data_IF_950152094110
#
_entry.id   IF_950152094110
#
_cell.length_a   1.000
_cell.length_b   1.000
_cell.length_c   1.000
_cell.angle_alpha   90.00
_cell.angle_beta   90.00
_cell.angle_gamma   90.00
#
_symmetry.space_group_name_H-M   'P 1'
#
loop_
_entity.id
_entity.type
_entity.pdbx_description
1 polymer ?
#
# COMPACT_ATOMS: atom_id res chain seq x y z
N UNK A 1 18.81 13.27 3.61
CA UNK A 1 19.08 11.89 2.56
C UNK A 1 20.20 11.27 3.30
N UNK A 2 20.12 10.07 2.79
CA UNK A 2 21.14 9.38 3.27
C UNK A 2 21.66 8.08 1.92
N UNK A 3 22.50 7.90 1.64
CA UNK A 3 23.19 6.97 0.73
C UNK A 3 22.72 5.57 0.96
N UNK A 4 22.15 4.39 0.51
CA UNK A 4 22.65 3.15 0.78
C UNK A 4 23.01 2.13 -0.42
N UNK A 5 24.67 1.43 -0.51
CA UNK A 5 24.97 0.69 -1.93
C UNK A 5 24.78 -0.13 -1.42
N UNK A 6 24.48 -1.21 0.14
CA UNK A 6 25.02 -2.65 0.09
C UNK A 6 23.44 -3.05 0.45
N UNK A 7 23.05 -4.22 -0.02
CA UNK A 7 21.66 -4.93 0.39
C UNK A 7 21.97 -5.49 1.47
N UNK A 8 22.89 -6.02 2.00
CA UNK A 8 22.85 -6.14 3.76
C UNK A 8 22.60 -5.23 4.83
N UNK A 9 22.75 -3.78 4.27
CA UNK A 9 21.90 -2.87 5.34
C UNK A 9 20.51 -3.53 6.13
N UNK A 10 19.96 -3.00 7.18
CA UNK A 10 18.77 -3.42 7.86
C UNK A 10 17.62 -2.79 7.00
N UNK A 11 18.28 -1.65 6.66
CA UNK A 11 16.54 -0.90 5.51
C UNK A 11 16.07 -1.54 4.38
N UNK A 12 17.18 -1.80 3.87
CA UNK A 12 17.36 -2.90 2.27
C UNK A 12 16.54 -4.03 2.55
N UNK A 13 17.11 -4.40 3.55
CA UNK A 13 16.77 -5.94 4.09
C UNK A 13 15.29 -6.18 4.48
N UNK A 14 14.48 -4.70 5.10
CA UNK A 14 13.62 -4.67 5.51
C UNK A 14 12.28 -4.72 4.53
N UNK A 15 12.85 -3.97 3.94
CA UNK A 15 11.97 -3.73 2.38
C UNK A 15 11.72 -4.67 1.59
N UNK A 16 13.00 -5.41 1.09
CA UNK A 16 13.00 -6.93 0.64
C UNK A 16 11.99 -7.47 1.49
N UNK A 17 11.71 -8.24 2.57
CA UNK A 17 10.61 -8.77 3.29
C UNK A 17 9.48 -8.40 3.31
N UNK A 18 9.25 -7.44 3.21
CA UNK A 18 8.06 -6.92 2.74
C UNK A 18 7.32 -7.02 1.33
N UNK A 19 7.94 -7.93 0.27
CA UNK A 19 7.14 -8.63 -0.96
C UNK A 19 6.72 -9.85 0.26
N UNK A 20 6.80 -10.20 1.20
CA UNK A 20 6.31 -11.18 2.17
C UNK A 20 5.24 -11.15 2.87
N UNK A 21 3.82 -11.52 2.97
CA UNK A 21 2.73 -11.40 3.69
C UNK A 21 3.09 -11.62 5.68
N UNK A 22 3.88 -12.43 5.62
CA UNK A 22 4.47 -12.98 7.00
C UNK A 22 5.52 -11.91 7.55
N UNK A 23 6.41 -11.07 6.99
CA UNK A 23 6.90 -9.45 7.13
C UNK A 23 5.91 -8.72 7.36
N UNK A 24 4.77 -7.99 6.15
CA UNK A 24 4.36 -7.25 6.34
C UNK A 24 3.10 -7.23 7.03
N UNK A 25 2.91 -8.53 8.20
CA UNK A 25 1.44 -8.65 9.22
C UNK A 25 2.78 -8.71 10.33
N UNK A 26 4.23 -8.68 10.77
CA UNK A 26 5.09 -8.52 11.76
C UNK A 26 5.22 -7.58 11.94
N UNK A 27 5.67 -6.30 10.20
CA UNK A 27 5.88 -4.83 11.00
C UNK A 27 5.07 -4.16 10.52
N UNK A 28 3.82 -4.26 10.71
CA UNK A 28 2.71 -3.28 10.14
C UNK A 28 2.84 -2.95 9.19
N UNK A 29 3.61 -3.41 7.99
CA UNK A 29 3.98 -2.22 6.75
C UNK A 29 3.95 -2.55 5.76
N UNK A 30 4.09 -2.08 4.69
CA UNK A 30 3.66 -2.32 3.46
C UNK A 30 4.18 -1.41 2.10
N UNK A 31 4.46 -2.02 0.95
CA UNK A 31 5.32 -1.21 -0.30
C UNK A 31 4.11 -0.75 -1.10
N UNK A 32 4.48 0.58 -1.37
CA UNK A 32 3.48 1.95 -2.46
C UNK A 32 4.83 2.04 -3.09
N UNK A 33 4.76 1.88 -4.60
CA UNK A 33 5.80 1.77 -5.69
C UNK A 33 4.95 3.07 -6.79
N UNK A 34 6.35 4.03 -6.61
CA UNK A 34 5.78 4.48 -8.12
C UNK A 34 5.20 6.09 -7.91
N UNK A 35 5.33 7.30 -8.64
CA UNK A 35 5.29 8.65 -8.57
C UNK A 35 3.60 8.69 -8.43
N UNK A 36 3.04 8.39 -9.26
CA UNK A 36 1.39 8.61 -9.19
C UNK A 36 0.80 8.30 -7.38
N UNK A 37 1.24 7.51 -7.39
CA UNK A 37 0.95 6.31 -5.89
C UNK A 37 1.60 7.94 -4.29
N UNK A 38 2.77 8.43 -4.95
CA UNK A 38 3.45 8.63 -3.71
C UNK A 38 3.10 10.13 -3.65
N UNK A 39 2.22 11.01 -5.22
CA UNK A 39 1.49 12.43 -5.23
C UNK A 39 0.02 11.96 -4.31
N UNK A 40 -0.13 10.71 -4.19
CA UNK A 40 -1.70 10.56 -3.74
C UNK A 40 -1.53 10.90 -2.09
N UNK A 41 -0.46 9.88 -1.90
CA UNK A 41 0.20 9.62 -0.17
C UNK A 41 0.05 10.94 0.15
N UNK A 42 1.10 11.73 -0.35
CA UNK A 42 1.15 13.65 -0.08
C UNK A 42 -0.22 14.25 0.11
N UNK A 43 -0.90 14.42 -1.06
CA UNK A 43 -2.02 14.86 -1.39
C UNK A 43 -3.26 14.57 -0.11
N UNK A 44 -3.06 13.54 0.28
CA UNK A 44 -3.78 12.57 1.34
C UNK A 44 -3.60 12.85 3.34
N UNK A 45 -2.14 13.06 3.14
CA UNK A 45 -1.53 13.44 4.63
C UNK A 45 -1.48 11.88 5.22
N UNK A 46 -0.87 11.11 4.31
CA UNK A 46 -0.43 9.75 4.40
C UNK A 46 1.05 9.49 5.14
N UNK A 47 0.96 8.95 6.34
CA UNK A 47 2.03 8.55 7.05
C UNK A 47 2.94 7.91 6.75
N UNK A 48 3.89 8.26 6.15
CA UNK A 48 4.96 7.71 5.55
C UNK A 48 6.39 6.89 6.75
N UNK A 49 6.50 5.88 7.04
CA UNK A 49 7.66 5.54 7.68
C UNK A 49 8.88 5.46 7.07
N UNK A 50 9.14 5.29 5.72
CA UNK A 50 10.50 6.18 5.19
C UNK A 50 10.39 5.68 3.89
N UNK A 51 11.05 6.21 2.71
CA UNK A 51 11.35 6.33 1.52
C UNK A 51 12.41 6.01 0.80
N UNK A 52 12.90 4.95 0.01
CA UNK A 52 13.73 4.23 -0.59
C UNK A 52 13.44 5.48 -2.58
N UNK A 53 14.68 5.66 -2.97
CA UNK A 53 14.61 6.28 -4.06
C UNK A 53 15.98 6.10 -5.18
N UNK A 54 15.93 6.07 -6.34
CA UNK A 54 17.04 6.50 -7.21
C UNK A 54 16.98 7.45 -7.89
N UNK A 55 18.44 7.87 -8.41
CA UNK A 55 18.67 9.12 -8.96
C UNK A 55 17.89 9.44 -10.49
N UNK A 56 17.24 8.16 -10.89
CA UNK A 56 16.14 8.80 -11.91
C UNK A 56 15.43 9.17 -11.00
N UNK A 57 14.52 8.82 -10.13
CA UNK A 57 13.40 9.63 -9.98
C UNK A 57 13.83 11.04 -9.00
N UNK A 58 15.08 11.42 -8.78
CA UNK A 58 15.61 12.67 -7.82
C UNK A 58 15.46 13.67 -9.16
N UNK A 59 15.66 13.01 -10.83
CA UNK A 59 16.48 13.91 -11.42
C UNK A 59 14.69 14.49 -12.08
N UNK A 60 13.79 13.62 -11.87
CA UNK A 60 12.74 13.94 -12.37
C UNK A 60 11.60 14.84 -11.82
N UNK A 61 11.40 15.92 -11.83
CA UNK A 61 10.26 16.84 -11.32
C UNK A 61 9.79 16.37 -10.72
N UNK A 62 8.74 15.63 -10.98
CA UNK A 62 7.76 15.40 -10.16
C UNK A 62 8.53 14.33 -8.59
N UNK A 63 9.66 13.47 -8.81
CA UNK A 63 9.92 13.09 -8.18
C UNK A 63 10.80 13.87 -6.92
N UNK A 64 11.05 14.52 -7.70
CA UNK A 64 12.19 15.48 -6.73
C UNK A 64 10.74 16.39 -5.81
N UNK A 65 9.89 17.05 -6.62
CA UNK A 65 8.78 17.51 -5.94
C UNK A 65 8.38 16.78 -4.51
N UNK A 66 8.47 15.54 -4.79
CA UNK A 66 7.50 14.54 -3.57
C UNK A 66 8.59 14.47 -2.56
N UNK A 67 9.90 14.28 -3.14
CA UNK A 67 11.11 14.03 -2.13
C UNK A 67 11.02 15.10 -1.25
N UNK A 68 10.85 16.33 -1.22
CA UNK A 68 11.01 17.63 -0.79
C UNK A 68 9.80 17.98 0.27
N UNK A 69 8.51 17.35 -0.38
CA UNK A 69 7.19 17.29 0.63
C UNK A 69 6.92 16.07 1.85
N UNK A 70 8.22 14.98 1.36
CA UNK A 70 8.11 13.93 2.23
C UNK A 70 8.78 14.62 3.73
N UNK A 71 7.99 14.27 4.76
CA UNK A 71 8.19 14.11 5.78
C UNK A 71 8.81 12.98 6.96
N UNK A 72 9.88 12.14 5.77
CA UNK A 72 10.12 11.09 6.64
C UNK A 72 11.66 10.93 5.97
N UNK A 73 12.20 9.83 6.83
CA UNK A 73 13.86 8.92 6.56
C UNK A 73 13.55 9.02 5.12
N UNK A 74 14.72 9.86 3.96
CA UNK A 74 14.37 9.09 2.93
C UNK A 74 16.11 8.65 2.47
N UNK A 75 15.81 7.47 1.49
CA UNK A 75 17.18 6.71 1.24
C UNK A 75 17.40 6.69 -0.15
N UNK A 76 18.80 7.10 -0.68
CA UNK A 76 19.04 7.00 -1.81
C UNK A 76 19.71 5.74 -1.58
N UNK A 77 18.97 4.84 -2.91
CA UNK A 77 20.15 3.51 -3.71
C UNK A 77 20.70 3.46 -4.64
N UNK A 78 21.07 3.05 -5.46
CA UNK A 78 21.63 2.63 -6.97
C UNK A 78 20.49 1.74 -7.37
N UNK A 79 20.51 1.70 -8.57
CA UNK A 79 19.13 1.01 -9.41
C UNK A 79 19.42 -0.62 -9.27
N UNK A 80 20.64 -0.90 -8.66
CA UNK A 80 20.44 -2.26 -8.63
C UNK A 80 19.97 -3.18 -7.49
N UNK A 81 20.09 -2.03 -6.78
CA UNK A 81 19.60 -2.21 -5.12
C UNK A 81 18.43 -2.23 -5.34
N UNK A 82 17.43 -1.06 -5.86
CA UNK A 82 16.45 -0.56 -5.71
C UNK A 82 15.40 -1.62 -6.80
N UNK A 83 16.11 -2.22 -7.89
CA UNK A 83 15.21 -3.61 -8.61
C UNK A 83 15.06 -4.67 -7.95
N UNK A 84 15.86 -4.82 -6.83
CA UNK A 84 15.72 -6.53 -5.83
C UNK A 84 14.47 -5.84 -5.04
N UNK A 85 14.20 -4.64 -4.28
CA UNK A 85 12.90 -4.42 -3.49
C UNK A 85 11.82 -4.01 -4.43
N UNK A 86 11.79 -3.83 -5.84
CA UNK A 86 10.92 -3.41 -6.25
C UNK A 86 10.18 -4.69 -6.81
N UNK A 87 8.80 -4.87 -7.22
CA UNK A 87 8.28 -6.13 -8.12
C UNK A 87 7.61 -5.83 -9.20
N UNK A 88 8.68 -4.84 -9.67
CA UNK A 88 7.94 -4.12 -11.12
C UNK A 88 9.07 -3.94 -12.20
N UNK A 89 8.79 -4.85 -13.35
CA UNK A 89 9.57 -4.91 -14.02
C UNK A 89 10.71 -3.50 -14.58
N UNK A 90 10.20 -2.36 -14.42
CA UNK A 90 10.32 -0.90 -15.02
C UNK A 90 9.68 0.10 -14.19
N UNK A 91 10.96 -0.22 -12.98
CA UNK A 91 10.92 1.04 -12.07
C UNK A 91 10.66 2.36 -12.41
N UNK A 92 10.37 3.23 -11.24
CA UNK A 92 9.82 4.66 -11.31
C UNK A 92 11.15 4.89 -10.70
N UNK A 93 11.50 4.15 -9.98
CA UNK A 93 13.04 4.87 -9.27
C UNK A 93 12.13 5.60 -7.69
N UNK A 94 10.98 5.34 -7.43
CA UNK A 94 10.34 5.60 -6.28
C UNK A 94 9.16 4.87 -5.31
N UNK A 95 10.06 4.51 -4.37
CA UNK A 95 9.26 3.70 -3.23
C UNK A 95 9.03 3.85 -2.16
N UNK A 96 7.76 4.09 -1.80
CA UNK A 96 7.44 4.43 -0.03
C UNK A 96 7.38 3.27 0.77
N UNK A 97 7.49 3.68 2.14
CA UNK A 97 6.88 2.03 3.17
C UNK A 97 5.87 2.76 3.88
N UNK A 98 4.55 2.38 3.66
CA UNK A 98 3.28 2.61 4.50
C UNK A 98 2.78 1.71 6.18
N UNK A 99 2.29 2.34 7.03
CA UNK A 99 2.11 1.56 8.00
C UNK A 99 0.73 1.02 7.26
N UNK A 100 0.12 -0.25 7.96
CA UNK A 100 -0.95 -0.58 7.19
C UNK A 100 -2.08 -0.06 7.83
N UNK A 101 -3.10 0.35 7.36
CA UNK A 101 -4.05 0.66 8.08
C UNK A 101 -5.32 -0.15 8.39
N UNK A 102 -5.00 -0.23 9.48
CA UNK A 102 -6.49 -1.42 10.15
C UNK A 102 -7.88 -0.81 10.69
N UNK A 103 -8.56 -1.31 9.98
CA UNK A 103 -10.49 -0.92 10.11
C UNK A 103 -10.54 -2.16 10.58
N UNK A 104 -11.83 -1.98 11.36
CA UNK A 104 -12.67 -3.10 12.19
C UNK A 104 -14.15 -2.84 12.26
N UNK A 105 -14.88 -3.95 12.33
CA UNK A 105 -16.33 -3.55 11.93
C UNK A 105 -17.03 -2.47 12.77
N UNK A 106 -16.53 -2.05 13.93
CA UNK A 106 -17.35 -1.15 14.71
C UNK A 106 -17.11 0.37 14.31
N UNK A 107 -15.50 0.78 13.75
CA UNK A 107 -15.65 1.69 13.08
C UNK A 107 -16.90 1.95 11.59
N UNK A 108 -17.39 0.94 11.03
CA UNK A 108 -18.49 0.92 10.17
C UNK A 108 -19.74 1.41 10.51
N UNK A 109 -20.02 1.19 12.01
CA UNK A 109 -20.91 1.83 12.88
C UNK A 109 -21.07 3.45 12.97
N UNK A 110 -19.88 4.02 13.01
CA UNK A 110 -19.78 5.53 12.63
C UNK A 110 -19.88 5.92 11.17
N UNK A 111 -20.24 5.11 10.02
CA UNK A 111 -20.57 5.50 8.80
C UNK A 111 -21.99 5.16 8.74
N UNK A 112 -22.22 5.96 7.64
CA UNK A 112 -23.93 5.91 7.77
C UNK A 112 -24.46 4.83 7.25
N UNK A 113 -25.65 4.36 7.97
CA UNK A 113 -25.91 2.89 7.98
C UNK A 113 -26.73 3.02 6.44
N UNK A 114 -27.29 3.88 5.62
CA UNK A 114 -27.25 3.99 4.14
C UNK A 114 -26.34 3.85 3.48
N UNK A 115 -26.08 2.55 2.82
CA UNK A 115 -24.75 2.64 1.68
C UNK A 115 -24.65 1.60 1.07
N UNK A 116 -24.15 1.87 0.29
CA UNK A 116 -23.49 0.03 -0.26
C UNK A 116 -22.29 -0.20 0.57
N UNK A 117 -21.99 -1.47 0.68
CA UNK A 117 -20.94 -1.79 0.96
C UNK A 117 -20.87 -3.28 0.48
N UNK A 118 -18.86 -3.39 0.03
CA UNK A 118 -18.95 -5.09 -0.58
C UNK A 118 -17.78 -5.68 0.28
N UNK A 119 -18.54 -6.93 0.12
CA UNK A 119 -18.00 -8.32 1.13
C UNK A 119 -17.38 -8.92 -0.51
N UNK A 120 -16.05 -9.50 0.38
CA UNK A 120 -14.86 -10.00 -0.79
C UNK A 120 -14.65 -11.65 0.11
N UNK A 121 -15.43 -12.19 -0.59
CA UNK A 121 -15.58 -14.00 -0.03
C UNK A 121 -14.54 -14.57 -0.73
N UNK A 122 -13.49 -14.81 0.27
CA UNK A 122 -12.23 -16.10 -0.45
C UNK A 122 -11.82 -15.47 -1.76
N UNK A 123 -12.09 -14.30 -2.25
CA UNK A 123 -11.17 -14.11 -3.32
C UNK A 123 -9.55 -13.84 -3.91
N UNK A 124 -9.20 -14.80 -4.47
CA UNK A 124 -7.69 -15.19 -4.23
C UNK A 124 -6.68 -14.35 -5.14
N UNK A 125 -7.56 -13.88 -6.71
CA UNK A 125 -6.37 -13.20 -7.81
C UNK A 125 -6.27 -11.99 -7.03
N UNK A 126 -5.27 -11.52 -6.93
CA UNK A 126 -4.75 -10.04 -6.81
C UNK A 126 -5.23 -8.79 -7.76
N UNK A 127 -4.98 -9.06 -9.15
CA UNK A 127 -5.53 -8.48 -10.00
C UNK A 127 -6.87 -8.03 -10.01
N UNK A 128 -8.37 -9.26 -9.75
CA UNK A 128 -8.91 -8.93 -9.35
C UNK A 128 -9.40 -7.83 -8.27
N UNK A 129 -8.46 -8.80 -7.10
CA UNK A 129 -9.01 -7.71 -5.95
C UNK A 129 -8.74 -6.17 -6.23
N UNK A 130 -7.39 -5.94 -6.82
CA UNK A 130 -7.02 -4.23 -6.65
C UNK A 130 -7.99 -3.50 -7.37
N UNK A 131 -8.59 -4.94 -9.10
CA UNK A 131 -9.68 -4.17 -10.10
C UNK A 131 -10.99 -3.42 -9.10
N UNK A 132 -11.55 -4.52 -8.27
CA UNK A 132 -12.79 -4.31 -7.62
C UNK A 132 -12.48 -3.17 -6.56
N UNK A 133 -11.39 -2.87 -5.86
CA UNK A 133 -11.06 -1.41 -4.79
C UNK A 133 -11.08 -0.65 -5.55
N UNK A 134 -10.68 -0.34 -7.06
CA UNK A 134 -10.97 0.52 -7.68
C UNK A 134 -12.42 1.05 -8.34
N UNK A 135 -12.76 -0.32 -8.38
CA UNK A 135 -14.25 0.13 -9.01
C UNK A 135 -15.44 0.58 -7.43
N UNK A 136 -15.27 -0.16 -6.64
CA UNK A 136 -15.68 -0.12 -5.33
C UNK A 136 -15.38 1.56 -4.64
N UNK A 137 -14.24 2.34 -4.85
CA UNK A 137 -14.06 3.64 -4.89
C UNK A 137 -14.31 4.50 -5.63
N UNK A 138 -14.31 4.30 -7.19
CA UNK A 138 -15.40 5.06 -8.06
C UNK A 138 -16.83 4.88 -8.16
N UNK A 139 -17.59 3.84 -7.39
CA UNK A 139 -18.89 3.96 -7.17
C UNK A 139 -19.37 4.38 -6.20
N UNK A 140 -18.55 5.10 -4.87
CA UNK A 140 -18.61 5.49 -3.76
C UNK A 140 -19.20 4.41 -2.76
N UNK A 141 -18.64 3.35 -2.89
CA UNK A 141 -18.90 2.38 -1.70
C UNK A 141 -18.25 2.68 -0.65
N UNK A 142 -18.89 2.09 0.54
CA UNK A 142 -18.35 3.08 1.68
C UNK A 142 -17.62 2.50 2.20
N UNK A 143 -17.20 0.75 2.34
CA UNK A 143 -16.22 0.43 3.37
C UNK A 143 -16.11 -1.14 2.06
N UNK A 144 -14.99 -1.63 2.17
CA UNK A 144 -15.03 -3.21 1.70
C UNK A 144 -14.15 -4.29 2.94
N UNK A 145 -15.30 -5.11 2.61
CA UNK A 145 -15.08 -5.78 4.07
C UNK A 145 -14.46 -7.52 3.60
N UNK A 146 -13.45 -8.22 3.67
CA UNK A 146 -12.38 -8.98 2.97
C UNK A 146 -13.22 -10.15 4.60
N UNK A 147 -13.56 -11.39 4.14
CA UNK A 147 -13.60 -12.57 5.00
C UNK A 147 -12.16 -13.27 4.71
N UNK A 148 -12.08 -13.80 5.77
CA UNK A 148 -11.08 -14.88 6.35
C UNK A 148 -10.97 -15.79 4.74
N UNK A 149 -9.34 -15.85 4.56
CA UNK A 149 -9.03 -16.76 3.26
C UNK A 149 -9.37 -15.64 1.84
N UNK A 150 -9.55 -14.62 2.08
CA UNK A 150 -8.86 -13.47 1.13
C UNK A 150 -7.78 -13.23 1.35
N UNK A 151 -7.46 -13.12 -0.69
CA UNK A 151 -6.17 -12.90 -0.49
C UNK A 151 -5.33 -11.54 -0.25
N UNK A 152 -4.40 -11.33 0.18
CA UNK A 152 -3.49 -9.74 1.37
C UNK A 152 -3.91 -8.35 0.33
N UNK A 153 -4.39 -7.95 1.01
CA UNK A 153 -4.71 -6.28 0.38
C UNK A 153 -3.43 -5.50 0.16
N UNK A 154 -2.81 -5.47 0.60
CA UNK A 154 -1.71 -5.10 1.40
C UNK A 154 -0.36 -5.87 0.18
N UNK A 155 -0.50 -6.92 -0.61
CA UNK A 155 0.38 -7.55 -1.48
C UNK A 155 0.82 -6.51 -2.84
N UNK A 156 2.09 -6.47 -3.21
CA UNK A 156 2.69 -5.38 -4.07
C UNK A 156 1.65 -5.44 -5.03
N UNK A 157 0.79 -6.54 -5.72
CA UNK A 157 0.07 -6.51 -6.96
C UNK A 157 -1.28 -5.91 -6.46
N UNK A 158 -1.74 -6.22 -5.93
CA UNK A 158 -3.01 -5.54 -5.12
C UNK A 158 -2.79 -3.89 -5.05
N UNK A 159 -1.88 -3.91 -4.30
CA UNK A 159 -1.53 -2.39 -3.95
C UNK A 159 -1.29 -1.55 -5.55
N UNK A 160 -0.17 -1.99 -6.47
CA UNK A 160 -0.70 -1.31 -7.77
C UNK A 160 -1.73 -1.66 -8.49
N UNK A 161 -2.66 -2.37 -8.45
CA UNK A 161 -3.96 -2.86 -9.51
C UNK A 161 -4.25 -1.93 -8.61
N UNK A 162 -5.00 -1.44 -7.55
CA UNK A 162 -5.57 -1.10 -6.74
C UNK A 162 -5.29 0.86 -7.52
N UNK A 163 -3.91 1.54 -8.18
CA UNK A 163 -3.67 2.27 -7.98
C UNK A 163 -3.97 3.68 -7.34
N UNK A 164 -4.05 3.62 -6.12
CA UNK A 164 -4.14 4.20 -4.74
C UNK A 164 -5.56 4.56 -3.95
N UNK A 165 -6.38 3.83 -5.00
CA UNK A 165 -7.62 3.82 -4.38
C UNK A 165 -7.93 2.98 -3.16
N UNK A 166 -6.89 2.15 -2.33
CA UNK A 166 -6.48 1.55 -1.24
C UNK A 166 -6.90 3.13 -0.05
N UNK A 167 -6.67 3.91 0.09
CA UNK A 167 -6.80 4.96 0.70
C UNK A 167 -8.48 5.82 0.92
N UNK A 168 -9.25 5.52 -0.02
CA UNK A 168 -9.95 6.05 -0.32
C UNK A 168 -11.23 5.73 0.77
N UNK A 169 -11.08 4.61 0.72
CA UNK A 169 -12.19 4.01 1.64
C UNK A 169 -11.74 2.97 3.03
N UNK A 170 -12.25 2.83 3.73
CA UNK A 170 -12.05 1.25 4.84
C UNK A 170 -12.22 0.15 3.94
N UNK A 171 -10.76 -0.18 4.67
CA UNK A 171 -11.03 -1.53 4.01
C UNK A 171 -10.25 -2.57 5.44
N UNK A 172 -11.34 -3.18 5.98
CA UNK A 172 -11.75 -4.05 6.86
C UNK A 172 -11.41 -5.74 6.33
N UNK A 173 -10.35 -6.55 7.05
CA UNK A 173 -9.60 -7.66 6.95
C UNK A 173 -9.98 -8.29 7.76
N UNK A 174 -9.63 -9.99 7.38
CA UNK A 174 -9.69 -10.97 8.52
C UNK A 174 -11.43 -10.96 8.97
N UNK A 175 -12.37 -11.15 8.81
CA UNK A 175 -13.38 -11.03 9.39
C UNK A 175 -13.98 -12.49 8.81
N UNK A 176 -14.55 -13.12 10.07
CA UNK A 176 -15.22 -14.40 10.14
C UNK A 176 -16.70 -13.86 9.62
N UNK A 177 -16.96 -15.20 8.93
CA UNK A 177 -18.45 -14.61 8.53
C UNK A 177 -19.49 -14.96 9.77
N UNK A 178 -19.45 -15.21 10.76
CA UNK A 178 -20.12 -15.13 11.79
C UNK A 178 -19.92 -13.58 12.22
N UNK A 179 -19.07 -13.05 12.94
CA UNK A 179 -18.18 -11.70 13.00
C UNK A 179 -19.54 -10.85 11.87
N UNK A 180 -19.22 -10.92 10.37
CA UNK A 180 -20.51 -10.65 9.74
C UNK A 180 -21.90 -10.77 9.76
N UNK A 181 -22.34 -11.61 10.18
CA UNK A 181 -23.54 -11.83 10.52
C UNK A 181 -24.03 -11.12 11.86
N UNK A 182 -23.54 -10.72 12.74
CA UNK A 182 -23.57 -10.78 13.87
C UNK A 182 -23.46 -8.79 14.29
N UNK A 183 -23.02 -8.55 12.80
CA UNK A 183 -22.69 -6.93 12.87
C UNK A 183 -23.99 -6.39 11.91
#
# INVERSE_FOLDING_TARGET
MELITSLTNAKVKMALSLQQKKYRDKYQLFILEGIRNAEMVIAKNISVQMCFFTQKAFTNERGKSILEQLNCPCFEVPEHIYQKISDTQSPQGLMLILPIQNHNLDDLATINKSGLYLILDRLQDPGNIGTIIRTADAMGVKAIICLNGTADIYSPKVVRSAMGSLFNLPIITKISEQDLLSF
#
